data_IF_940667278155
#
_entry.id   IF_940667278155
#
_cell.length_a   1.000
_cell.length_b   1.000
_cell.length_c   1.000
_cell.angle_alpha   90.00
_cell.angle_beta   90.00
_cell.angle_gamma   90.00
#
_symmetry.space_group_name_H-M   'P 1'
#
loop_
_entity.id
_entity.type
_entity.pdbx_description
1 polymer ?
#
# COMPACT_ATOMS: atom_id res chain seq x y z
N UNK A 1 2.09 -16.35 -5.82
CA UNK A 1 1.77 -15.00 -5.87
C UNK A 1 2.43 -14.34 -4.25
N UNK A 2 2.47 -13.27 -4.54
CA UNK A 2 2.79 -12.37 -3.18
C UNK A 2 2.08 -11.32 -2.52
N UNK A 3 1.65 -11.00 -2.02
CA UNK A 3 0.47 -10.63 -1.37
C UNK A 3 1.24 -9.62 -0.48
N UNK A 4 1.42 -8.08 -0.62
CA UNK A 4 1.49 -6.60 0.43
C UNK A 4 0.62 -6.18 0.56
N UNK A 5 0.72 -6.10 2.19
CA UNK A 5 -0.20 -5.20 2.88
C UNK A 5 0.42 -3.79 3.30
N UNK A 6 0.32 -2.99 2.68
CA UNK A 6 0.40 -1.47 2.64
C UNK A 6 -0.18 -1.05 4.35
N UNK A 7 0.66 -0.60 5.52
CA UNK A 7 0.16 -0.33 6.77
C UNK A 7 0.77 1.06 7.06
N UNK A 8 -0.17 1.95 7.62
CA UNK A 8 -0.11 3.55 7.68
C UNK A 8 -0.72 3.62 9.14
N UNK A 9 0.17 4.55 9.58
CA UNK A 9 -0.51 4.97 11.67
C UNK A 9 1.01 4.68 12.35
N UNK A 10 0.97 6.16 13.10
CA UNK A 10 1.83 6.06 14.00
C UNK A 10 1.72 4.83 15.52
N UNK A 11 0.71 4.15 15.52
CA UNK A 11 0.75 3.01 16.16
C UNK A 11 1.97 1.65 15.66
N UNK A 12 1.57 1.47 13.92
CA UNK A 12 2.35 0.49 13.56
C UNK A 12 4.15 1.13 13.22
N UNK A 13 3.84 2.41 12.94
CA UNK A 13 5.04 3.25 12.85
C UNK A 13 6.26 2.86 13.67
N UNK A 14 5.78 3.68 14.90
CA UNK A 14 6.47 4.07 16.07
C UNK A 14 6.31 3.10 17.24
N UNK A 15 5.78 2.38 17.71
CA UNK A 15 5.46 1.41 18.55
C UNK A 15 6.37 0.16 18.06
N UNK A 16 7.54 -0.49 18.44
CA UNK A 16 7.81 -1.71 17.36
C UNK A 16 7.16 -2.78 18.21
N UNK A 17 6.74 -3.03 19.54
CA UNK A 17 6.17 -4.10 20.10
C UNK A 17 5.29 -4.29 19.28
N UNK A 18 4.27 -3.50 19.68
CA UNK A 18 3.05 -2.96 18.66
C UNK A 18 3.22 -4.15 16.88
N UNK A 19 3.82 -3.30 16.38
CA UNK A 19 4.11 -4.15 15.27
C UNK A 19 4.80 -5.17 14.70
N UNK A 20 5.55 -5.87 15.67
CA UNK A 20 6.24 -7.24 16.06
C UNK A 20 5.32 -8.07 16.46
N UNK A 21 4.33 -7.62 17.04
CA UNK A 21 3.44 -8.94 17.86
C UNK A 21 2.20 -8.63 16.74
N UNK A 22 1.89 -7.64 15.99
CA UNK A 22 1.32 -7.80 15.04
C UNK A 22 1.13 -8.65 13.62
N UNK A 23 2.47 -8.68 13.54
CA UNK A 23 2.95 -9.48 12.47
C UNK A 23 3.30 -10.95 12.87
N UNK A 24 3.75 -11.12 13.92
CA UNK A 24 3.67 -12.50 14.53
C UNK A 24 2.35 -13.09 14.47
N UNK A 25 1.37 -12.15 15.16
CA UNK A 25 -0.20 -12.76 14.90
C UNK A 25 -0.46 -13.44 13.84
N UNK A 26 -0.37 -12.67 12.64
CA UNK A 26 -0.62 -12.98 11.47
C UNK A 26 0.06 -13.90 10.62
N UNK A 27 1.29 -14.03 10.75
CA UNK A 27 2.30 -15.01 10.61
C UNK A 27 1.23 -16.38 11.23
N UNK A 28 1.27 -16.24 12.86
CA UNK A 28 0.53 -17.33 13.37
C UNK A 28 -0.74 -17.85 12.77
N UNK A 29 -1.66 -17.02 12.43
CA UNK A 29 -3.16 -17.10 12.02
C UNK A 29 -3.25 -17.61 10.47
N UNK A 30 -2.18 -16.97 9.96
CA UNK A 30 -2.07 -17.75 8.57
C UNK A 30 -1.45 -18.64 8.23
N UNK A 31 -0.30 -19.47 9.31
CA UNK A 31 0.35 -20.76 9.23
C UNK A 31 1.59 -20.13 8.51
N UNK A 32 2.94 -21.20 8.52
CA UNK A 32 4.16 -21.06 8.20
C UNK A 32 4.13 -21.30 6.71
N UNK A 33 3.61 -22.18 5.90
CA UNK A 33 3.34 -22.38 4.76
C UNK A 33 3.11 -20.61 3.12
N UNK A 34 1.83 -20.65 4.38
CA UNK A 34 1.30 -19.07 3.70
C UNK A 34 2.12 -17.61 3.67
N UNK A 35 2.19 -17.87 5.04
CA UNK A 35 2.97 -16.23 5.63
C UNK A 35 3.67 -15.95 4.90
N UNK A 36 5.18 -17.24 4.41
CA UNK A 36 5.95 -16.76 3.43
C UNK A 36 5.47 -15.62 2.26
N UNK A 37 4.12 -16.00 1.73
CA UNK A 37 3.67 -15.21 0.13
C UNK A 37 3.14 -13.79 0.69
N UNK A 38 3.05 -13.70 2.29
CA UNK A 38 2.14 -11.97 2.70
C UNK A 38 3.44 -11.17 2.86
N UNK A 39 3.48 -10.15 2.83
CA UNK A 39 4.72 -8.77 3.28
C UNK A 39 3.54 -7.68 3.72
N UNK A 40 4.17 -7.01 5.20
CA UNK A 40 3.21 -6.02 5.34
C UNK A 40 4.30 -5.02 5.44
N UNK A 41 3.95 -3.98 4.90
CA UNK A 41 5.56 -2.66 5.03
C UNK A 41 4.84 -1.44 5.09
N UNK A 42 5.49 -0.63 5.56
CA UNK A 42 4.82 1.04 6.25
C UNK A 42 4.62 1.76 5.23
N UNK A 43 3.86 2.36 4.29
CA UNK A 43 3.49 3.19 3.56
C UNK A 43 2.98 4.66 4.40
N UNK A 44 4.27 5.22 4.82
CA UNK A 44 3.86 6.53 5.66
C UNK A 44 3.33 7.61 4.06
N UNK A 45 2.68 8.36 4.87
CA UNK A 45 1.14 9.35 3.99
C UNK A 45 1.23 8.62 2.83
N UNK A 46 0.55 7.07 2.94
CA UNK A 46 -0.02 6.69 1.72
C UNK A 46 -1.08 7.23 0.87
N UNK A 47 -2.22 7.97 2.05
CA UNK A 47 -3.14 8.43 1.44
C UNK A 47 -3.06 9.60 0.94
N UNK A 48 -2.15 10.60 1.03
CA UNK A 48 -2.13 12.21 0.26
C UNK A 48 -1.52 11.57 -1.07
N UNK A 49 -0.67 10.54 -0.99
CA UNK A 49 -0.19 10.29 -2.42
C UNK A 49 -1.08 9.66 -2.79
N UNK A 50 -1.85 8.92 -2.35
CA UNK A 50 -2.39 8.07 -3.19
C UNK A 50 -3.72 8.97 -3.53
N UNK A 51 -4.67 9.83 -3.08
CA UNK A 51 -5.28 10.39 -3.33
C UNK A 51 -4.78 11.60 -4.47
N UNK A 52 -3.66 11.74 -4.51
CA UNK A 52 -2.67 12.40 -5.91
C UNK A 52 -2.66 11.61 -6.71
N UNK A 53 -2.19 10.61 -7.10
CA UNK A 53 -2.35 9.28 -7.76
C UNK A 53 -2.99 9.19 -8.39
N UNK A 54 -4.64 8.92 -7.45
CA UNK A 54 -5.77 8.95 -8.53
C UNK A 54 -6.64 9.94 -8.90
N UNK A 55 -6.07 11.71 -8.48
CA UNK A 55 -6.42 12.81 -9.20
C UNK A 55 -5.77 12.68 -10.41
N UNK A 56 -4.37 12.32 -10.43
CA UNK A 56 -3.56 12.41 -11.84
C UNK A 56 -4.45 11.57 -12.63
N UNK A 57 -4.60 10.27 -12.62
CA UNK A 57 -4.91 9.27 -13.65
C UNK A 57 -6.65 9.56 -13.89
N UNK A 58 -7.50 10.19 -13.15
CA UNK A 58 -8.51 11.10 -13.79
C UNK A 58 -8.55 12.45 -14.09
N UNK A 59 -7.23 12.77 -14.22
CA UNK A 59 -7.02 14.27 -14.86
C UNK A 59 -8.00 14.77 -16.12
N UNK A 60 -8.35 15.67 -16.34
CA UNK A 60 -9.17 15.96 -17.38
C UNK A 60 -7.98 16.77 -18.62
N UNK A 61 -6.90 16.73 -18.53
CA UNK A 61 -5.93 16.77 -19.29
C UNK A 61 -5.10 15.81 -19.83
N UNK A 62 -5.56 14.60 -19.76
CA UNK A 62 -5.36 13.47 -19.74
C UNK A 62 -5.69 12.93 -20.91
N UNK A 63 -6.85 13.29 -21.30
CA UNK A 63 -7.54 12.83 -22.07
C UNK A 63 -7.55 13.95 -23.61
N UNK A 64 -6.89 15.17 -23.26
CA UNK A 64 -6.23 16.27 -24.29
C UNK A 64 -4.78 15.98 -24.69
N UNK A 65 -4.22 15.36 -24.19
CA UNK A 65 -3.03 14.70 -24.57
C UNK A 65 -3.38 13.18 -25.82
N UNK A 66 -4.08 12.32 -25.13
CA UNK A 66 -4.35 11.50 -26.35
C UNK A 66 -4.94 11.98 -27.70
N UNK A 67 -5.60 13.36 -27.70
CA UNK A 67 -6.45 14.02 -28.41
C UNK A 67 -6.01 15.19 -29.12
N UNK A 68 -4.30 15.30 -28.37
CA UNK A 68 -3.35 16.09 -29.11
C UNK A 68 -2.64 15.12 -30.35
N UNK A 69 -1.94 14.12 -29.84
CA UNK A 69 -1.27 13.32 -30.50
C UNK A 69 -1.77 12.21 -31.90
N UNK A 70 -3.27 12.10 -31.48
CA UNK A 70 -3.78 11.30 -32.52
C UNK A 70 -4.25 12.61 -34.24
N UNK A 71 -2.77 13.69 -33.72
CA UNK A 71 -3.39 14.36 -35.38
C UNK A 71 -2.17 14.74 -35.66
#
# INVERSE_FOLDING_TARGET
QKSVIAMDGGLFEHYTQFSESMKSSLKELLGDEVSESVEVILSNDGSGIGAALLAASHSQYLQLEEDTETR
#
